data_IF_333009977069
#
_entry.id   IF_333009977069
#
_cell.length_a   1.000
_cell.length_b   1.000
_cell.length_c   1.000
_cell.angle_alpha   90.00
_cell.angle_beta   90.00
_cell.angle_gamma   90.00
#
_symmetry.space_group_name_H-M   'P 1'
#
loop_
_entity.id
_entity.type
_entity.pdbx_description
1 polymer ?
#
# COMPACT_ATOMS: atom_id res chain seq x y z
N UNK A 1 -16.00 -48.24 -0.46
CA UNK A 1 -15.57 -47.14 -0.98
C UNK A 1 -14.78 -47.49 -2.34
N UNK A 2 -15.19 -47.48 -3.66
CA UNK A 2 -14.37 -48.27 -4.78
C UNK A 2 -12.73 -47.23 -4.64
N UNK A 3 -11.92 -47.87 -4.11
CA UNK A 3 -10.49 -47.17 -4.03
C UNK A 3 -10.66 -46.61 -5.77
N UNK A 4 -10.29 -47.17 -6.82
CA UNK A 4 -10.66 -46.55 -8.14
C UNK A 4 -11.27 -45.08 -8.19
N UNK A 5 -12.56 -44.67 -7.72
CA UNK A 5 -13.03 -43.76 -7.49
C UNK A 5 -12.49 -42.28 -6.92
N UNK A 6 -11.78 -43.09 -5.81
CA UNK A 6 -10.62 -42.41 -4.87
C UNK A 6 -9.34 -41.56 -5.64
N UNK A 7 -8.97 -42.59 -6.41
CA UNK A 7 -7.31 -41.85 -7.11
C UNK A 7 -8.07 -41.37 -7.98
N UNK A 8 -9.18 -41.40 -8.48
CA UNK A 8 -9.93 -40.41 -9.71
C UNK A 8 -9.48 -39.01 -9.05
N UNK A 9 -10.36 -38.77 -8.13
CA UNK A 9 -10.73 -37.51 -7.39
C UNK A 9 -9.30 -36.84 -6.62
N UNK A 10 -8.14 -37.76 -6.03
CA UNK A 10 -7.11 -36.98 -5.81
C UNK A 10 -6.15 -36.64 -7.02
N UNK A 11 -6.47 -37.56 -7.94
CA UNK A 11 -5.77 -37.01 -9.60
C UNK A 11 -6.11 -35.60 -9.89
N UNK A 12 -7.76 -35.74 -9.80
CA UNK A 12 -8.21 -33.96 -9.74
C UNK A 12 -7.58 -32.64 -9.11
N UNK A 13 -7.97 -33.58 -7.78
CA UNK A 13 -7.54 -32.67 -6.71
C UNK A 13 -6.50 -31.94 -6.83
N UNK A 14 -5.28 -33.24 -6.93
CA UNK A 14 -3.91 -32.48 -7.18
C UNK A 14 -3.81 -31.11 -8.25
N UNK A 15 -4.29 -31.71 -9.56
CA UNK A 15 -4.26 -31.07 -11.11
C UNK A 15 -5.02 -29.76 -10.76
N UNK A 16 -5.55 -29.53 -9.98
CA UNK A 16 -6.39 -28.51 -9.45
C UNK A 16 -5.63 -27.53 -8.52
N UNK A 17 -4.69 -28.09 -7.71
CA UNK A 17 -4.20 -27.36 -6.52
C UNK A 17 -2.93 -27.01 -7.41
N UNK A 18 -2.19 -27.94 -8.12
CA UNK A 18 -1.04 -27.09 -9.10
C UNK A 18 -1.35 -26.04 -10.03
N UNK A 19 -2.82 -25.60 -10.50
CA UNK A 19 -3.56 -24.72 -11.33
C UNK A 19 -3.64 -23.59 -10.51
N UNK A 20 -4.41 -23.65 -9.03
CA UNK A 20 -4.21 -22.55 -7.69
C UNK A 20 -2.52 -22.26 -8.04
N UNK A 21 -1.49 -23.25 -7.66
CA UNK A 21 -0.66 -22.96 -7.25
C UNK A 21 0.58 -21.89 -8.71
N UNK A 22 0.00 -21.94 -9.77
CA UNK A 22 0.50 -21.42 -11.02
C UNK A 22 -0.30 -19.79 -10.87
N UNK A 23 -1.24 -20.00 -10.60
CA UNK A 23 -2.03 -18.05 -10.49
C UNK A 23 -1.81 -17.60 -9.48
N UNK A 24 -1.42 -18.45 -7.98
CA UNK A 24 -1.17 -18.03 -7.08
C UNK A 24 0.23 -17.25 -6.79
N UNK A 25 1.31 -17.55 -7.22
CA UNK A 25 2.56 -17.25 -8.41
C UNK A 25 2.68 -16.23 -8.93
N UNK A 26 1.92 -16.21 -10.24
CA UNK A 26 1.70 -15.31 -11.03
C UNK A 26 1.05 -14.09 -9.99
N UNK A 27 -0.17 -14.15 -9.38
CA UNK A 27 -0.44 -12.63 -8.33
C UNK A 27 0.55 -12.21 -7.73
N UNK A 28 1.06 -13.16 -7.03
CA UNK A 28 2.50 -12.70 -6.28
C UNK A 28 3.57 -11.72 -6.88
N UNK A 29 4.04 -12.75 -7.82
CA UNK A 29 4.73 -11.60 -8.87
C UNK A 29 4.68 -10.65 -9.48
N UNK A 30 2.77 -10.47 -9.74
CA UNK A 30 2.33 -9.07 -10.42
C UNK A 30 2.58 -8.14 -9.28
N UNK A 31 2.12 -8.47 -8.25
CA UNK A 31 1.79 -7.63 -7.09
C UNK A 31 3.26 -7.00 -6.67
N UNK A 32 4.37 -8.04 -6.34
CA UNK A 32 5.95 -7.98 -6.19
C UNK A 32 6.48 -6.96 -6.98
N UNK A 33 6.41 -7.14 -8.53
CA UNK A 33 7.49 -6.86 -9.56
C UNK A 33 6.90 -5.39 -9.37
N UNK A 34 5.52 -5.21 -9.99
CA UNK A 34 5.02 -3.80 -9.93
C UNK A 34 4.30 -2.80 -8.84
N UNK A 35 4.57 -3.75 -7.64
CA UNK A 35 4.22 -2.95 -6.68
C UNK A 35 3.04 -2.51 -6.42
N UNK A 36 1.50 -3.70 -7.06
CA UNK A 36 0.54 -3.35 -6.98
C UNK A 36 -0.10 -3.90 -5.60
N UNK A 37 -0.52 -2.58 -4.42
CA UNK A 37 -1.45 -3.05 -3.26
C UNK A 37 -2.67 -2.53 -3.17
N UNK A 38 -2.93 -4.52 -3.26
CA UNK A 38 -4.69 -4.31 -4.18
C UNK A 38 -5.12 -5.32 -2.78
N UNK A 39 -3.68 -5.51 -2.07
CA UNK A 39 -4.99 -6.56 -0.56
C UNK A 39 -4.41 -5.52 0.79
N UNK A 40 -5.51 -5.52 1.77
CA UNK A 40 -5.12 -4.74 2.80
C UNK A 40 -4.34 -5.69 3.74
N UNK A 41 -3.22 -5.58 5.15
CA UNK A 41 -2.65 -6.51 6.10
C UNK A 41 -3.32 -8.26 5.75
N UNK A 42 -4.32 -7.91 6.48
CA UNK A 42 -4.89 -9.16 7.13
C UNK A 42 -5.42 -9.69 5.64
N UNK A 43 -5.73 -9.04 4.26
CA UNK A 43 -5.71 -9.86 3.41
C UNK A 43 -4.43 -10.93 2.53
N UNK A 44 -3.71 -10.01 2.94
CA UNK A 44 -2.28 -10.51 2.51
C UNK A 44 -1.94 -11.52 3.47
N UNK A 45 -2.31 -11.89 4.53
CA UNK A 45 -1.65 -12.65 5.67
C UNK A 45 -2.35 -14.19 5.29
N UNK A 46 -3.92 -13.60 4.70
CA UNK A 46 -4.67 -14.81 4.47
C UNK A 46 -4.12 -15.45 3.23
N UNK A 47 -3.95 -14.64 2.14
CA UNK A 47 -2.97 -14.84 0.51
C UNK A 47 -1.81 -15.33 0.91
N UNK A 48 -0.94 -15.80 1.69
CA UNK A 48 0.13 -15.92 2.36
C UNK A 48 -0.51 -17.48 3.00
N UNK A 49 -1.48 -17.38 3.60
CA UNK A 49 -1.81 -18.43 4.51
C UNK A 49 -2.22 -19.60 3.54
N UNK A 50 -2.95 -19.49 2.39
CA UNK A 50 -3.54 -20.20 1.43
C UNK A 50 -2.45 -20.49 0.36
N UNK A 51 -0.89 -20.31 0.29
CA UNK A 51 -0.27 -21.18 -0.19
C UNK A 51 0.18 -22.63 1.06
N UNK A 52 0.16 -22.00 1.94
CA UNK A 52 0.22 -23.27 3.29
C UNK A 52 -0.83 -24.57 3.12
N UNK A 53 -2.19 -23.89 2.80
CA UNK A 53 -3.14 -24.56 2.25
C UNK A 53 -3.37 -25.78 1.16
N UNK A 54 -2.69 -24.89 0.15
CA UNK A 54 -2.47 -25.42 -1.16
C UNK A 54 -1.52 -26.43 -1.09
N UNK A 55 -0.43 -26.06 -0.58
CA UNK A 55 0.78 -27.73 -0.53
C UNK A 55 -0.13 -28.32 0.12
N UNK A 56 -0.22 -28.44 1.68
CA UNK A 56 -1.06 -29.26 2.53
C UNK A 56 -1.55 -30.21 1.45
N UNK A 57 -2.63 -29.81 0.84
CA UNK A 57 -3.97 -29.98 -0.14
C UNK A 57 -2.81 -30.77 -1.28
N UNK A 58 -1.93 -30.24 -1.66
CA UNK A 58 -0.95 -31.41 -2.87
C UNK A 58 -0.38 -32.25 -2.08
N UNK A 59 0.07 -32.05 -0.76
CA UNK A 59 1.00 -33.28 -0.33
C UNK A 59 0.14 -34.42 0.18
N UNK A 60 -0.88 -33.90 1.08
CA UNK A 60 -2.06 -35.04 1.45
C UNK A 60 -2.62 -36.23 0.49
N UNK A 61 -2.87 -35.15 -1.07
CA UNK A 61 -3.27 -36.24 -1.56
C UNK A 61 -2.32 -36.61 -2.75
N UNK A 62 -0.83 -36.23 -2.55
CA UNK A 62 0.14 -37.14 -3.61
C UNK A 62 0.10 -38.31 -2.39
N UNK A 63 0.17 -38.63 -1.38
CA UNK A 63 0.69 -38.94 -0.20
C UNK A 63 -0.57 -40.45 -0.33
N UNK A 64 -2.17 -40.39 -0.46
CA UNK A 64 -3.41 -40.79 -0.68
C UNK A 64 -3.64 -41.53 -2.11
N UNK A 65 -2.38 -40.76 -3.25
CA UNK A 65 -2.57 -41.33 -4.43
C UNK A 65 -1.49 -42.43 -4.81
N UNK A 66 -0.27 -42.18 -3.82
CA UNK A 66 1.20 -43.23 -3.80
C UNK A 66 0.66 -44.41 -3.34
N UNK A 67 0.00 -44.33 -1.81
CA UNK A 67 -0.37 -45.51 -1.20
C UNK A 67 -1.29 -46.36 -1.80
N UNK A 68 -2.81 -45.74 -2.21
CA UNK A 68 -3.84 -46.49 -3.06
C UNK A 68 -3.01 -47.20 -4.56
N UNK A 69 -2.23 -46.27 -5.04
CA UNK A 69 -1.65 -47.03 -6.55
C UNK A 69 -0.61 -48.07 -6.17
N UNK A 70 0.17 -48.25 -4.81
CA UNK A 70 0.80 -48.80 -4.51
C UNK A 70 0.58 -50.18 -4.14
N UNK A 71 -0.90 -50.11 -3.35
CA UNK A 71 -1.91 -51.11 -3.03
C UNK A 71 -2.20 -51.95 -4.53
N UNK A 72 -2.79 -51.03 -5.41
CA UNK A 72 -3.05 -51.34 -6.64
C UNK A 72 -2.22 -52.14 -7.08
N UNK A 73 -0.94 -51.74 -7.27
CA UNK A 73 0.30 -52.46 -7.99
C UNK A 73 0.95 -53.64 -7.20
N UNK A 74 0.25 -53.64 -5.72
CA UNK A 74 0.60 -55.10 -5.80
C UNK A 74 -1.07 -55.60 -5.82
N UNK A 75 -1.96 -55.41 -5.79
CA UNK A 75 -3.34 -56.12 -5.87
C UNK A 75 -3.11 -56.83 -7.85
N UNK A 76 -2.33 -56.03 -8.80
CA UNK A 76 -2.44 -55.66 -10.08
C UNK A 76 -0.99 -55.92 -10.67
N UNK A 77 -0.24 -57.18 -10.70
CA UNK A 77 0.46 -57.28 -11.85
C UNK A 77 -0.55 -58.07 -13.20
N UNK A 78 -1.54 -57.71 -13.84
CA UNK A 78 -1.80 -57.76 -14.97
C UNK A 78 -3.30 -57.16 -15.18
N UNK A 79 -3.30 -56.21 -15.77
CA UNK A 79 -3.50 -55.81 -17.15
C UNK A 79 -3.39 -54.72 -17.93
N UNK A 80 -2.66 -54.64 -19.66
CA UNK A 80 -2.26 -53.41 -19.94
C UNK A 80 -3.42 -52.49 -20.16
N UNK A 81 -3.64 -51.47 -19.75
CA UNK A 81 -4.82 -50.13 -19.89
C UNK A 81 -4.06 -49.15 -20.97
N UNK A 82 -4.36 -49.01 -22.84
CA UNK A 82 -4.29 -48.22 -23.29
C UNK A 82 -4.22 -46.82 -22.74
N UNK A 83 -3.59 -46.11 -22.50
CA UNK A 83 -4.06 -44.20 -22.70
C UNK A 83 -4.00 -43.64 -23.35
N UNK A 84 -5.68 -43.53 -23.29
CA UNK A 84 -6.37 -42.51 -24.12
C UNK A 84 -5.73 -41.44 -23.55
N UNK A 85 -5.29 -40.78 -24.79
CA UNK A 85 -4.52 -39.18 -24.60
C UNK A 85 -5.57 -38.17 -25.08
N UNK A 86 -6.76 -37.58 -24.45
CA UNK A 86 -7.78 -36.92 -24.69
C UNK A 86 -6.96 -35.77 -24.76
N UNK A 87 -7.11 -35.25 -25.95
CA UNK A 87 -6.42 -33.75 -26.61
C UNK A 87 -7.31 -32.92 -26.17
N UNK A 88 -6.69 -31.81 -24.64
CA UNK A 88 -7.49 -30.34 -24.23
C UNK A 88 -8.10 -30.03 -25.58
N UNK A 89 -9.25 -29.69 -25.29
CA UNK A 89 -9.79 -28.61 -26.10
C UNK A 89 -8.82 -27.14 -26.60
N UNK A 90 -8.89 -26.70 -27.76
CA UNK A 90 -8.24 -25.13 -28.17
C UNK A 90 -8.88 -24.22 -27.29
N UNK A 91 -10.20 -24.49 -27.11
CA UNK A 91 -10.55 -23.38 -26.16
C UNK A 91 -10.99 -23.36 -24.88
N UNK A 92 -10.24 -24.23 -24.26
CA UNK A 92 -10.11 -24.39 -22.69
C UNK A 92 -8.70 -23.75 -22.67
N UNK A 93 -7.73 -23.94 -23.42
CA UNK A 93 -6.56 -23.52 -23.51
C UNK A 93 -6.48 -21.83 -23.41
N UNK A 94 -7.31 -21.18 -24.41
CA UNK A 94 -7.14 -20.06 -25.10
C UNK A 94 -8.17 -19.72 -23.26
N UNK A 95 -8.83 -19.99 -22.89
CA UNK A 95 -9.27 -19.64 -21.66
C UNK A 95 -8.36 -19.54 -20.78
N UNK A 96 -7.66 -20.24 -20.56
CA UNK A 96 -6.38 -20.14 -19.56
C UNK A 96 -5.78 -19.45 -19.50
N UNK A 97 -5.17 -19.47 -20.91
CA UNK A 97 -4.03 -18.18 -21.30
C UNK A 97 -4.90 -16.65 -21.19
N UNK A 98 -6.08 -16.56 -20.96
CA UNK A 98 -7.08 -15.41 -21.54
C UNK A 98 -7.02 -15.10 -19.62
N UNK A 99 -6.98 -15.71 -18.84
CA UNK A 99 -7.17 -15.09 -17.59
C UNK A 99 -5.93 -14.65 -16.63
N UNK A 100 -5.07 -14.89 -17.79
CA UNK A 100 -3.64 -14.03 -16.90
C UNK A 100 -3.98 -12.75 -17.09
N UNK A 101 -4.10 -11.95 -18.34
CA UNK A 101 -3.99 -10.39 -18.35
C UNK A 101 -5.60 -9.92 -17.78
N UNK A 102 -6.49 -10.71 -17.90
CA UNK A 102 -7.91 -10.56 -17.11
C UNK A 102 -6.99 -10.47 -15.32
N UNK A 103 -6.87 -11.29 -14.63
CA UNK A 103 -6.41 -10.73 -13.79
C UNK A 103 -5.56 -10.00 -13.53
N UNK A 104 -4.30 -9.65 -14.03
CA UNK A 104 -3.45 -8.16 -14.46
C UNK A 104 -3.84 -7.58 -13.96
N UNK A 105 -4.60 -7.28 -15.13
CA UNK A 105 -6.07 -6.00 -15.55
C UNK A 105 -6.44 -5.22 -14.10
N UNK A 106 -7.40 -6.89 -13.38
CA UNK A 106 -8.20 -6.60 -12.34
C UNK A 106 -7.09 -5.89 -10.74
N UNK A 107 -5.79 -6.34 -10.82
CA UNK A 107 -4.86 -6.15 -9.70
C UNK A 107 -4.13 -4.80 -10.06
N UNK A 108 -4.15 -4.19 -11.23
CA UNK A 108 -3.38 -3.00 -11.70
C UNK A 108 -4.63 -2.14 -11.66
N UNK A 109 -5.93 -2.13 -11.90
CA UNK A 109 -7.16 -0.66 -11.25
C UNK A 109 -7.67 -1.34 -10.23
N UNK A 110 -7.20 -2.24 -9.44
CA UNK A 110 -7.38 -2.41 -7.80
C UNK A 110 -6.51 -1.44 -7.44
N UNK A 111 -5.11 -1.64 -7.47
CA UNK A 111 -4.44 -0.85 -7.05
C UNK A 111 -4.72 1.08 -7.35
N UNK A 112 -5.10 1.57 -8.04
CA UNK A 112 -4.75 2.85 -9.31
C UNK A 112 -7.09 3.18 -8.02
N UNK A 113 -7.43 2.36 -8.44
CA UNK A 113 -8.88 2.83 -7.41
C UNK A 113 -8.67 2.93 -6.17
N UNK A 114 -7.45 2.38 -5.25
CA UNK A 114 -7.10 2.19 -3.94
C UNK A 114 -6.55 3.24 -3.81
N UNK A 115 -5.64 4.12 -4.47
CA UNK A 115 -4.92 5.24 -4.41
C UNK A 115 -6.19 6.41 -4.65
N UNK A 116 -6.97 6.33 -5.76
CA UNK A 116 -7.97 7.44 -5.88
C UNK A 116 -8.28 7.63 -4.99
N UNK A 117 -9.46 6.49 -3.97
CA UNK A 117 -10.33 6.53 -3.32
C UNK A 117 -9.14 7.10 -1.75
N UNK A 118 -7.81 6.64 -1.60
CA UNK A 118 -7.11 7.21 -0.05
C UNK A 118 -6.75 8.72 -0.73
N UNK A 119 -6.27 9.22 -1.89
CA UNK A 119 -6.29 11.04 -2.18
C UNK A 119 -7.92 11.68 -1.83
N UNK A 120 -8.71 11.44 -2.01
CA UNK A 120 -10.05 11.65 -2.07
C UNK A 120 -10.55 11.92 -0.39
N UNK A 121 -9.55 11.10 0.48
CA UNK A 121 -10.34 10.90 1.55
C UNK A 121 -9.45 12.19 2.37
N UNK A 122 -7.57 11.82 2.29
CA UNK A 122 -6.65 12.97 2.64
C UNK A 122 -7.20 14.56 2.29
N UNK A 123 -7.94 14.51 0.75
CA UNK A 123 -8.48 15.83 0.70
C UNK A 123 -9.76 16.40 1.43
N UNK A 124 -10.58 15.40 1.53
CA UNK A 124 -11.35 15.61 2.47
C UNK A 124 -11.45 16.08 3.74
N UNK A 125 -10.52 15.39 4.28
CA UNK A 125 -9.83 15.26 6.06
C UNK A 125 -9.11 17.02 5.82
N UNK A 126 -8.60 17.10 4.61
CA UNK A 126 -7.78 18.43 5.01
C UNK A 126 -8.52 19.75 4.60
N UNK A 127 -9.84 19.33 3.64
CA UNK A 127 -11.20 20.64 3.48
C UNK A 127 -11.35 20.74 5.02
N UNK A 128 -11.75 19.37 5.84
CA UNK A 128 -12.33 19.40 6.89
C UNK A 128 -11.50 20.24 8.34
N UNK A 129 -10.13 20.27 7.85
CA UNK A 129 -9.35 20.84 8.84
C UNK A 129 -9.65 22.17 8.71
N UNK A 130 -9.14 22.91 6.75
CA UNK A 130 -8.98 23.75 6.90
C UNK A 130 -10.68 24.82 7.45
N UNK A 131 -11.61 24.12 7.29
CA UNK A 131 -13.09 24.80 7.99
C UNK A 131 -13.27 24.80 9.13
N UNK A 132 -12.63 23.72 9.70
CA UNK A 132 -13.55 23.65 11.25
C UNK A 132 -12.77 23.91 12.43
N UNK A 133 -11.37 24.04 11.93
CA UNK A 133 -9.84 24.68 12.86
C UNK A 133 -9.53 26.00 12.31
N UNK A 134 -10.56 26.73 12.28
CA UNK A 134 -10.20 28.16 11.95
C UNK A 134 -9.17 28.70 12.82
N UNK A 135 -8.88 28.62 13.90
CA UNK A 135 -8.60 29.29 15.29
C UNK A 135 -6.98 28.48 15.12
N UNK A 136 -7.09 27.60 14.71
CA UNK A 136 -5.48 26.93 15.03
C UNK A 136 -5.09 27.02 13.45
N UNK A 137 -5.44 26.96 12.73
CA UNK A 137 -4.78 27.44 11.18
C UNK A 137 -4.04 28.76 11.53
N UNK A 138 -5.56 30.08 12.22
CA UNK A 138 -4.81 31.08 12.35
C UNK A 138 -3.48 31.32 13.11
N UNK A 139 -3.52 30.95 14.32
CA UNK A 139 -2.61 30.99 14.77
C UNK A 139 -0.88 29.50 14.23
N UNK A 140 -1.02 29.01 13.37
CA UNK A 140 -0.10 28.65 12.58
C UNK A 140 0.54 29.60 11.57
N UNK A 141 -0.18 30.32 11.03
CA UNK A 141 -0.16 31.38 9.88
C UNK A 141 0.51 32.32 10.89
N UNK A 142 0.36 32.74 12.08
CA UNK A 142 1.41 33.36 12.71
C UNK A 142 2.40 32.89 13.29
N UNK A 143 3.18 32.69 12.17
CA UNK A 143 4.68 32.19 12.11
C UNK A 143 5.70 33.18 12.63
N UNK A 144 6.68 32.56 13.76
CA UNK A 144 7.78 32.57 14.43
C UNK A 144 8.38 32.01 14.85
N UNK A 145 9.83 31.88 14.71
CA UNK A 145 11.12 31.12 14.75
C UNK A 145 11.16 31.27 16.12
N UNK A 146 10.63 30.76 17.42
CA UNK A 146 10.75 30.84 18.69
C UNK A 146 10.00 29.60 19.44
N UNK A 147 10.56 29.35 20.70
CA UNK A 147 10.04 27.70 21.23
C UNK A 147 8.87 27.98 21.69
N UNK A 148 7.65 28.81 22.00
CA UNK A 148 6.57 29.56 22.48
C UNK A 148 6.11 28.78 21.18
N UNK A 149 5.77 29.27 20.35
CA UNK A 149 5.33 28.92 18.71
C UNK A 149 5.67 27.46 18.49
N UNK A 150 6.87 27.07 18.53
CA UNK A 150 6.99 25.82 18.19
C UNK A 150 6.50 24.99 18.99
N UNK A 151 6.11 25.06 20.28
CA UNK A 151 5.58 24.23 21.26
C UNK A 151 4.10 24.02 20.69
N UNK A 152 3.45 25.25 20.55
CA UNK A 152 1.56 25.64 20.33
C UNK A 152 1.92 24.52 19.07
N UNK A 153 2.02 25.19 17.88
CA UNK A 153 2.03 24.57 16.82
C UNK A 153 2.36 22.70 17.04
N UNK A 154 3.35 22.45 17.30
CA UNK A 154 3.45 20.61 18.33
C UNK A 154 2.05 20.52 19.10
N UNK A 155 1.56 21.22 19.60
CA UNK A 155 0.04 20.74 20.35
C UNK A 155 -1.25 20.68 19.37
N UNK A 156 -0.90 21.49 18.76
CA UNK A 156 -2.23 21.93 16.92
C UNK A 156 -1.84 21.15 16.85
N UNK A 157 -0.75 20.44 15.79
CA UNK A 157 -0.22 19.35 15.19
C UNK A 157 -1.08 18.27 15.55
N UNK A 158 -0.27 17.72 17.56
CA UNK A 158 -1.05 16.74 18.11
C UNK A 158 -2.85 16.77 18.13
N UNK A 159 -3.54 17.31 17.92
CA UNK A 159 -4.42 17.76 18.42
C UNK A 159 -5.49 17.95 17.09
N UNK A 160 -5.12 18.20 16.12
CA UNK A 160 -5.68 18.01 14.72
C UNK A 160 -4.90 16.64 13.97
N UNK A 161 -4.21 16.00 14.54
CA UNK A 161 -3.78 14.05 14.35
C UNK A 161 -4.83 13.59 14.64
N UNK A 162 -5.35 13.77 15.76
CA UNK A 162 -6.42 13.09 16.41
C UNK A 162 -7.73 13.48 16.02
N UNK A 163 -8.35 14.49 15.56
CA UNK A 163 -9.60 14.86 15.13
C UNK A 163 -10.16 13.98 13.91
N UNK A 164 -9.35 12.80 13.21
CA UNK A 164 -9.81 12.41 12.20
C UNK A 164 -8.97 10.94 12.01
N UNK A 165 -9.90 9.89 11.72
CA UNK A 165 -9.17 8.55 11.61
C UNK A 165 -8.06 8.33 10.33
N UNK A 166 -8.69 9.38 9.33
CA UNK A 166 -7.99 8.75 8.11
C UNK A 166 -6.66 9.64 8.35
N UNK A 167 -6.34 10.35 9.55
CA UNK A 167 -4.97 11.10 9.46
C UNK A 167 -3.98 10.24 10.43
N UNK A 168 -2.99 9.70 9.75
CA UNK A 168 -2.38 9.36 11.03
C UNK A 168 -1.12 10.58 11.19
N UNK A 169 -0.45 10.62 10.27
CA UNK A 169 0.59 11.93 10.36
C UNK A 169 -0.04 13.45 9.83
N UNK A 170 0.25 14.57 10.53
CA UNK A 170 0.24 15.64 9.78
C UNK A 170 1.70 16.75 10.40
N UNK A 171 2.15 17.40 9.41
CA UNK A 171 3.22 18.40 9.23
C UNK A 171 2.48 19.31 8.77
N UNK A 172 3.46 20.59 9.27
CA UNK A 172 3.35 21.74 8.60
C UNK A 172 4.56 22.16 7.72
N UNK A 173 4.51 22.59 6.55
CA UNK A 173 5.14 23.46 5.93
C UNK A 173 5.09 24.89 6.08
N UNK A 174 6.49 25.72 5.70
CA UNK A 174 6.12 26.91 6.00
C UNK A 174 7.27 27.65 4.95
N UNK A 175 7.12 28.69 4.07
CA UNK A 175 8.61 29.24 3.94
C UNK A 175 9.26 30.23 4.82
N UNK A 176 10.77 29.80 4.76
CA UNK A 176 11.81 31.16 5.12
C UNK A 176 12.77 31.26 4.62
N UNK A 177 14.12 31.85 5.33
CA UNK A 177 15.27 32.72 5.07
C UNK A 177 16.32 31.94 6.15
N UNK A 178 17.26 31.00 5.01
CA UNK A 178 18.42 30.64 6.49
C UNK A 178 19.54 31.15 5.69
N UNK A 179 20.73 32.23 6.28
CA UNK A 179 21.58 33.04 5.45
C UNK A 179 21.38 33.79 4.05
N UNK A 180 20.00 33.94 3.47
CA UNK A 180 19.62 34.55 2.55
C UNK A 180 19.17 33.58 1.53
N UNK A 181 19.41 32.34 1.64
CA UNK A 181 18.70 31.46 0.96
C UNK A 181 17.14 30.90 1.12
N UNK A 182 16.62 30.71 -0.09
CA UNK A 182 14.81 30.66 0.38
C UNK A 182 15.25 29.13 0.99
N UNK A 183 14.56 28.94 2.42
CA UNK A 183 13.99 27.39 2.92
C UNK A 183 12.47 26.64 2.80
N UNK A 184 12.21 26.04 3.27
CA UNK A 184 11.37 25.39 3.78
C UNK A 184 11.52 24.57 5.02
N UNK A 185 10.34 25.45 5.79
CA UNK A 185 10.47 24.47 7.26
C UNK A 185 9.31 23.39 7.42
N UNK A 186 9.78 22.68 8.38
CA UNK A 186 8.87 21.23 8.60
C UNK A 186 8.50 21.24 9.94
N UNK A 187 7.73 21.59 10.57
CA UNK A 187 7.06 21.16 12.02
C UNK A 187 5.80 19.96 12.38
N UNK A 188 6.14 19.10 13.42
CA UNK A 188 6.06 18.17 13.56
C UNK A 188 5.74 17.51 14.56
N UNK A 189 4.95 16.13 14.81
CA UNK A 189 5.14 15.22 16.72
C UNK A 189 6.49 15.44 17.06
N UNK A 190 7.38 15.05 15.99
CA UNK A 190 8.85 14.52 16.60
C UNK A 190 9.69 15.55 16.48
N UNK A 191 9.65 16.97 16.06
CA UNK A 191 10.75 18.11 16.01
C UNK A 191 11.13 18.76 17.55
N UNK A 192 10.86 18.02 18.39
CA UNK A 192 11.30 18.94 19.23
C UNK A 192 12.68 18.23 19.69
N UNK A 193 13.96 19.27 19.98
CA UNK A 193 15.16 19.06 20.56
C UNK A 193 15.12 18.79 21.68
N UNK A 194 15.58 17.88 22.88
CA UNK A 194 15.78 17.28 24.06
C UNK A 194 16.03 18.82 24.83
N UNK A 195 16.89 19.79 24.11
CA UNK A 195 18.07 20.72 24.46
C UNK A 195 17.86 21.81 24.14
N UNK A 196 17.69 23.00 25.17
CA UNK A 196 16.90 24.15 24.73
C UNK A 196 17.91 25.40 24.10
N UNK A 197 19.07 24.99 23.05
CA UNK A 197 19.15 25.40 22.04
C UNK A 197 18.43 24.80 20.26
N UNK A 198 17.22 26.08 20.28
CA UNK A 198 16.72 26.09 18.93
C UNK A 198 17.70 26.27 17.53
N UNK A 199 18.04 25.10 16.88
CA UNK A 199 19.05 25.72 15.58
C UNK A 199 17.34 25.67 14.38
N UNK A 200 17.66 26.36 13.50
CA UNK A 200 16.59 26.42 12.55
C UNK A 200 16.90 25.81 11.56
N UNK A 201 18.11 24.93 10.95
CA UNK A 201 19.02 23.94 10.10
C UNK A 201 17.96 22.75 10.63
N UNK A 202 17.34 22.39 11.81
CA UNK A 202 16.93 20.87 12.43
C UNK A 202 15.50 20.98 12.02
N UNK A 203 15.07 21.78 11.13
CA UNK A 203 13.62 21.92 10.85
C UNK A 203 13.69 22.43 9.30
N UNK A 204 14.75 22.48 8.68
CA UNK A 204 14.94 22.58 7.22
C UNK A 204 14.30 21.42 6.41
N UNK A 205 13.44 21.61 6.24
CA UNK A 205 12.46 20.34 4.94
C UNK A 205 13.37 19.96 3.84
N UNK A 206 14.00 18.27 4.18
CA UNK A 206 14.37 18.18 2.66
C UNK A 206 14.00 17.72 2.16
N UNK A 207 13.28 17.67 0.31
CA UNK A 207 13.14 17.83 -0.60
C UNK A 207 13.78 17.32 -1.64
N UNK A 208 13.05 16.86 -2.22
CA UNK A 208 13.74 16.85 -4.03
C UNK A 208 13.56 17.91 -4.68
N UNK A 209 14.49 17.75 -6.23
CA UNK A 209 14.47 18.63 -7.34
C UNK A 209 12.87 19.30 -7.46
N UNK A 210 12.21 18.08 -7.49
CA UNK A 210 10.68 18.02 -8.13
C UNK A 210 9.72 18.61 -6.83
N UNK A 211 10.08 18.49 -5.43
CA UNK A 211 9.10 18.69 -4.14
C UNK A 211 9.83 20.51 -3.86
N UNK A 212 10.72 20.92 -4.19
CA UNK A 212 11.44 22.16 -4.37
C UNK A 212 10.93 22.79 -5.39
N UNK A 213 10.54 22.48 -6.43
CA UNK A 213 9.78 23.29 -7.61
C UNK A 213 8.59 23.47 -7.27
N UNK A 214 7.74 22.76 -7.12
CA UNK A 214 6.56 22.55 -6.40
C UNK A 214 6.29 23.58 -4.89
N UNK A 215 7.18 23.64 -4.38
CA UNK A 215 7.12 23.95 -2.91
C UNK A 215 7.29 25.92 -3.63
N UNK A 216 7.91 25.92 -4.12
CA UNK A 216 8.57 27.54 -4.83
C UNK A 216 7.14 27.77 -5.67
N UNK A 217 6.36 27.42 -6.36
CA UNK A 217 5.48 27.70 -6.81
C UNK A 217 4.46 27.97 -5.99
N UNK A 218 4.12 26.92 -4.78
CA UNK A 218 3.01 27.43 -4.04
C UNK A 218 3.23 28.51 -2.91
N UNK A 219 4.59 28.85 -2.52
CA UNK A 219 4.84 29.89 -2.23
C UNK A 219 5.27 31.09 -2.72
N UNK A 220 6.19 30.98 -3.36
CA UNK A 220 6.71 32.20 -4.21
C UNK A 220 5.35 32.74 -5.67
N UNK A 221 5.51 31.59 -6.16
CA UNK A 221 4.43 32.02 -7.20
C UNK A 221 2.94 32.52 -6.88
N UNK A 222 2.44 31.78 -5.90
CA UNK A 222 1.16 31.96 -5.10
C UNK A 222 0.21 30.52 -5.66
N UNK A 223 1.00 29.90 -6.64
CA UNK A 223 0.04 29.08 -7.31
C UNK A 223 -1.06 27.78 -6.29
N UNK A 224 -2.40 27.70 -5.92
CA UNK A 224 -2.60 27.15 -4.89
C UNK A 224 -3.33 25.78 -5.52
N UNK A 225 -2.70 24.80 -5.17
CA UNK A 225 -2.95 23.48 -6.08
C UNK A 225 -2.36 22.58 -4.70
N UNK A 226 -2.90 21.45 -4.72
CA UNK A 226 -2.27 20.27 -4.13
C UNK A 226 -1.56 19.34 -4.83
N UNK A 227 -0.46 18.77 -3.97
CA UNK A 227 0.17 17.55 -4.74
C UNK A 227 -0.08 16.18 -3.92
N UNK A 228 -0.71 15.38 -4.75
CA UNK A 228 -0.91 13.55 -4.06
C UNK A 228 -0.11 12.98 -4.81
N UNK A 229 1.43 12.37 -4.36
CA UNK A 229 2.02 11.40 -4.43
C UNK A 229 1.72 9.93 -3.55
N UNK A 230 2.33 9.18 -4.17
CA UNK A 230 1.91 7.93 -3.63
C UNK A 230 3.53 7.00 -4.27
N UNK A 231 4.32 7.20 -3.37
CA UNK A 231 5.33 6.49 -3.42
C UNK A 231 5.70 4.50 -1.98
N UNK A 232 6.19 3.84 -2.49
CA UNK A 232 6.17 2.11 -2.24
C UNK A 232 4.95 2.55 -1.21
N UNK A 233 5.12 2.47 0.07
CA UNK A 233 4.53 1.76 1.19
C UNK A 233 3.48 3.61 2.03
N UNK A 234 4.32 5.03 0.95
CA UNK A 234 3.46 6.25 1.86
C UNK A 234 2.28 6.49 0.36
N UNK A 235 1.72 7.09 1.06
CA UNK A 235 0.90 8.33 0.62
C UNK A 235 1.30 9.30 1.03
N UNK A 236 1.11 10.72 0.52
CA UNK A 236 1.35 11.87 0.57
C UNK A 236 0.81 12.98 -0.26
N UNK A 237 0.29 13.89 1.09
CA UNK A 237 -0.43 14.88 0.25
C UNK A 237 -0.47 16.46 0.59
N UNK A 238 0.11 16.73 -0.10
CA UNK A 238 0.51 18.72 0.41
C UNK A 238 -0.92 19.36 -0.10
N UNK A 239 -1.61 19.70 0.53
CA UNK A 239 -2.17 20.78 0.70
C UNK A 239 -1.96 22.30 1.13
N UNK A 240 -2.12 23.06 0.25
CA UNK A 240 -2.00 24.03 0.75
C UNK A 240 -3.48 24.91 1.49
N UNK A 241 -3.14 25.87 2.05
CA UNK A 241 -3.99 26.92 3.04
C UNK A 241 -3.32 28.27 2.69
N UNK A 242 -4.01 29.13 2.10
CA UNK A 242 -3.90 30.15 1.82
C UNK A 242 -5.19 31.33 3.12
N UNK A 243 -4.37 32.10 3.99
CA UNK A 243 -5.22 33.08 4.92
C UNK A 243 -4.25 34.31 4.80
N UNK A 244 -5.42 35.68 4.23
CA UNK A 244 -4.61 36.90 4.37
C UNK A 244 -3.81 36.53 3.13
N UNK A 245 -2.59 36.81 3.34
CA UNK A 245 -1.26 36.94 2.21
C UNK A 245 -0.02 36.08 2.46
N UNK A 246 -0.51 34.86 3.55
CA UNK A 246 0.20 33.91 4.37
C UNK A 246 -0.07 32.56 3.46
N UNK A 247 0.93 31.93 3.05
CA UNK A 247 0.47 30.36 2.83
C UNK A 247 1.29 29.31 3.74
N UNK A 248 0.55 28.29 4.33
CA UNK A 248 1.18 27.13 4.74
C UNK A 248 0.80 25.87 3.97
N UNK A 249 1.47 24.78 4.18
CA UNK A 249 0.98 23.60 3.50
C UNK A 249 0.97 22.65 4.52
N UNK A 250 -0.34 22.13 4.60
CA UNK A 250 -0.43 20.50 5.57
C UNK A 250 0.20 19.43 4.80
N UNK A 251 0.85 19.12 5.24
CA UNK A 251 1.99 17.82 4.55
C UNK A 251 1.00 16.33 5.76
N UNK A 252 0.45 16.07 4.57
CA UNK A 252 -0.03 14.37 5.27
C UNK A 252 0.62 13.16 4.88
N UNK A 253 1.03 12.58 5.75
CA UNK A 253 1.94 11.33 5.80
C UNK A 253 1.22 9.68 5.86
N UNK A 254 0.94 8.70 5.38
CA UNK A 254 0.79 8.08 5.58
C UNK A 254 0.89 6.99 5.64
N UNK A 255 1.87 5.89 6.21
CA UNK A 255 2.51 4.92 6.30
C UNK A 255 1.36 3.74 6.32
N UNK A 256 1.72 2.80 4.91
CA UNK A 256 0.40 1.93 5.55
C UNK A 256 1.60 0.13 5.42
N UNK A 257 1.28 -0.40 6.43
CA UNK A 257 1.52 -1.84 6.50
C UNK A 257 1.18 -2.74 5.17
N UNK A 258 2.03 -2.81 4.32
CA UNK A 258 1.42 -3.52 3.04
C UNK A 258 2.75 -4.72 2.98
N UNK A 259 1.78 -6.14 3.52
CA UNK A 259 2.99 -7.33 3.50
C UNK A 259 4.44 -7.38 3.90
N UNK A 260 4.34 -6.85 5.14
CA UNK A 260 6.10 -6.82 5.64
C UNK A 260 5.63 -8.18 6.95
N UNK A 261 5.79 -9.23 7.12
CA UNK A 261 5.87 -10.16 8.09
C UNK A 261 7.46 -10.02 8.52
N UNK A 262 7.60 -9.56 10.00
CA UNK A 262 9.13 -9.36 10.58
C UNK A 262 9.73 -7.87 10.11
N UNK A 263 8.91 -6.70 10.92
CA UNK A 263 9.27 -5.73 11.41
C UNK A 263 9.47 -5.64 13.07
#
# INVERSE_FOLDING_TARGET
MNKEKIVKICNIIALVSIILLLYWIFIFISITVFGLKVFKENLTESFYLSIIGIISLLFGTLIINIMLNLTRIADYISSKNEITTKRMSKKILLFFILSFPIIFSLLYLGDKFTALKKKQLLINASKNIDLNYQNEISKIIEYRFDKEYINDINNIIKYLSKSDEIINSIQIIISDKYNNDNVFLVFGYNNIPENDNLNKVDFIFKCSSEEKKYLNDIFNNNIIKYKFSKYENKYELYYPIKKQDKIIILYFTEYQNYGKFGS
#
